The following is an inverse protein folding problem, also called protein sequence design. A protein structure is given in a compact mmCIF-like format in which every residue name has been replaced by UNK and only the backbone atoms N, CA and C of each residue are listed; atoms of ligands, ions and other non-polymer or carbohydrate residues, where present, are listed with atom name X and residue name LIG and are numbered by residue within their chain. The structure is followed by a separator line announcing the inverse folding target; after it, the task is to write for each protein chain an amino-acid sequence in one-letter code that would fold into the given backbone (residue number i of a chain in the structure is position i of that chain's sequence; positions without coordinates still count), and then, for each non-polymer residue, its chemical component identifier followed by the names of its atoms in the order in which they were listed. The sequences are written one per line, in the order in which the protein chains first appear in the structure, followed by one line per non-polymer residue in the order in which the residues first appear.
data_IF_836123814043
#
_entry.id   IF_836123814043
#
_cell.length_a   1.000
_cell.length_b   1.000
_cell.length_c   1.000
_cell.angle_alpha   90.00
_cell.angle_beta   90.00
_cell.angle_gamma   90.00
#
_symmetry.space_group_name_H-M   'P 1'
#
loop_
_entity.id
_entity.type
_entity.pdbx_description
1 polymer ?
#
# COMPACT_ATOMS: atom_id res chain seq x y z
N UNK A 1 -20.69 -22.22 -5.93
CA UNK A 1 -19.87 -20.94 -6.23
C UNK A 1 -18.80 -20.69 -4.56
N UNK A 2 -17.79 -20.20 -4.47
CA UNK A 2 -17.70 -19.88 -3.52
C UNK A 2 -17.49 -18.19 -3.98
N UNK A 3 -17.39 -17.54 -2.77
CA UNK A 3 -17.58 -16.27 -3.18
C UNK A 3 -15.89 -15.71 -2.87
N UNK A 4 -15.45 -14.64 -3.77
CA UNK A 4 -14.13 -13.92 -3.54
C UNK A 4 -14.14 -12.53 -2.38
N UNK A 5 -13.24 -12.77 -1.77
CA UNK A 5 -13.20 -11.94 -0.25
C UNK A 5 -11.98 -10.98 -0.80
N UNK A 6 -12.40 -9.55 -0.83
CA UNK A 6 -11.79 -8.59 -0.67
C UNK A 6 -11.06 -7.59 0.10
N UNK A 7 -10.18 -7.60 0.65
CA UNK A 7 -9.57 -7.12 1.89
C UNK A 7 -8.72 -5.17 1.24
N UNK A 8 -9.41 -4.43 1.89
CA UNK A 8 -8.83 -3.18 1.45
C UNK A 8 -8.04 -2.81 2.74
N UNK A 9 -6.41 -2.34 2.42
CA UNK A 9 -5.65 -1.71 3.00
C UNK A 9 -5.72 -0.77 2.75
N UNK A 10 -5.49 0.71 3.32
CA UNK A 10 -4.71 1.76 3.72
C UNK A 10 -3.47 1.52 3.92
N UNK A 11 -2.79 2.72 2.97
CA UNK A 11 -1.21 2.67 3.60
C UNK A 11 -1.04 3.59 5.06
N UNK A 12 -0.08 3.02 6.25
CA UNK A 12 0.91 3.44 6.74
C UNK A 12 0.49 5.54 6.90
N UNK A 13 0.85 5.62 8.23
CA UNK A 13 1.28 6.93 8.33
C UNK A 13 2.16 7.60 7.13
N UNK A 14 1.91 8.30 6.14
CA UNK A 14 3.04 8.99 5.78
C UNK A 14 3.79 10.54 5.67
N UNK A 15 4.90 11.08 5.52
CA UNK A 15 5.31 12.22 5.83
C UNK A 15 4.16 13.59 4.92
N UNK A 16 3.42 13.09 4.05
CA UNK A 16 2.47 13.77 3.36
C UNK A 16 1.42 13.84 4.10
N UNK A 17 1.13 13.00 5.46
CA UNK A 17 -0.16 13.11 6.04
C UNK A 17 0.02 14.40 6.87
N UNK A 18 1.15 14.24 7.64
CA UNK A 18 2.02 15.21 8.32
C UNK A 18 2.19 16.34 7.99
N UNK A 19 2.82 16.51 6.87
CA UNK A 19 3.06 18.02 6.15
C UNK A 19 1.60 18.75 5.27
N UNK A 20 0.61 17.85 5.53
CA UNK A 20 -0.90 18.45 4.96
C UNK A 20 -0.76 18.80 3.67
N UNK A 21 0.04 17.98 3.07
CA UNK A 21 0.64 18.15 1.55
C UNK A 21 -0.14 17.09 0.69
N UNK A 22 0.04 16.98 -0.69
CA UNK A 22 -1.48 16.46 -1.31
C UNK A 22 -0.15 15.32 -1.95
N UNK A 23 -0.07 13.79 -1.37
CA UNK A 23 0.79 12.81 -1.52
C UNK A 23 0.13 11.81 -2.92
N UNK A 24 0.58 12.98 -3.90
CA UNK A 24 0.58 12.57 -5.37
C UNK A 24 2.37 11.85 -5.82
N UNK A 25 1.99 12.60 -7.40
CA UNK A 25 3.68 11.87 -7.88
C UNK A 25 5.02 13.12 -7.23
N UNK A 26 4.70 14.23 -6.39
CA UNK A 26 5.30 15.26 -5.98
C UNK A 26 5.78 15.31 -4.81
N UNK A 27 4.50 14.97 -4.11
CA UNK A 27 4.41 15.15 -2.25
C UNK A 27 4.60 13.99 -1.61
N UNK A 28 4.38 12.86 -2.29
CA UNK A 28 5.40 11.69 -1.76
C UNK A 28 6.07 11.14 -1.32
N UNK A 29 6.76 11.22 0.18
CA UNK A 29 8.23 11.08 0.11
C UNK A 29 8.31 9.28 0.85
N UNK A 30 7.20 9.28 1.28
CA UNK A 30 7.40 7.53 1.44
C UNK A 30 6.57 7.52 3.34
N UNK A 31 6.70 6.66 3.82
CA UNK A 31 6.62 6.28 5.28
C UNK A 31 6.88 6.99 6.44
N UNK A 32 6.37 7.69 7.35
CA UNK A 32 6.97 8.03 9.02
C UNK A 32 7.39 6.74 9.90
N UNK A 33 7.84 7.02 10.96
CA UNK A 33 7.85 5.53 11.33
C UNK A 33 7.58 5.25 12.47
N UNK A 34 6.41 5.93 12.18
CA UNK A 34 4.98 5.69 13.28
C UNK A 34 4.41 4.59 11.74
N UNK A 35 4.34 5.24 10.62
CA UNK A 35 3.48 4.26 9.73
C UNK A 35 4.20 3.07 9.39
N UNK A 36 5.69 3.12 9.41
CA UNK A 36 6.11 1.72 9.59
C UNK A 36 5.66 0.71 10.94
N UNK A 37 5.86 1.41 11.88
CA UNK A 37 5.22 0.61 12.82
C UNK A 37 3.60 -0.12 12.75
N UNK A 38 2.96 0.80 12.24
CA UNK A 38 1.64 0.59 11.66
C UNK A 38 1.15 -0.42 10.54
N UNK A 39 2.03 -0.78 10.07
CA UNK A 39 2.16 -1.41 8.42
C UNK A 39 3.01 -2.79 9.38
N UNK A 40 3.84 -3.03 10.29
CA UNK A 40 3.94 -3.78 10.78
C UNK A 40 3.12 -4.24 11.50
N UNK A 41 2.21 -3.76 12.29
CA UNK A 41 1.22 -4.27 13.24
C UNK A 41 0.33 -4.83 12.40
N UNK A 42 0.07 -4.03 10.96
CA UNK A 42 -1.25 -4.79 10.49
C UNK A 42 -0.60 -5.89 9.66
N UNK A 43 0.48 -6.25 9.35
CA UNK A 43 1.29 -7.25 8.71
C UNK A 43 1.06 -8.76 9.97
N UNK A 44 1.34 -8.74 11.26
CA UNK A 44 0.76 -9.64 11.95
C UNK A 44 -0.03 -10.07 11.94
N UNK A 45 -1.63 -8.90 12.07
CA UNK A 45 -2.65 -9.56 12.38
C UNK A 45 -3.09 -10.17 10.44
N UNK A 46 -2.81 -9.88 9.58
CA UNK A 46 -2.70 -10.42 8.15
C UNK A 46 -2.58 -11.70 8.40
N UNK A 47 -1.21 -12.03 9.14
CA UNK A 47 -0.78 -13.22 9.15
C UNK A 47 -1.79 -14.16 9.71
N UNK A 48 -1.83 -14.24 10.92
CA UNK A 48 -3.14 -14.72 11.53
C UNK A 48 -4.58 -14.92 10.95
N UNK A 49 -4.47 -13.65 9.95
CA UNK A 49 -6.03 -14.05 9.05
C UNK A 49 -5.47 -14.97 8.18
N UNK A 50 -4.18 -15.14 7.50
CA UNK A 50 -3.77 -15.96 5.89
C UNK A 50 -3.31 -16.95 6.37
N UNK A 51 -3.08 -17.43 7.66
CA UNK A 51 -3.49 -19.13 8.68
C UNK A 51 -4.40 -19.89 8.37
N UNK A 52 -5.44 -18.77 8.82
CA UNK A 52 -7.17 -19.62 8.96
C UNK A 52 -7.55 -19.42 7.12
N UNK A 53 -7.32 -18.40 6.51
CA UNK A 53 -7.91 -17.62 5.24
C UNK A 53 -6.61 -17.47 4.50
N UNK A 54 -6.18 -18.10 3.33
CA UNK A 54 -5.16 -17.48 2.89
C UNK A 54 -5.67 -16.84 2.11
N UNK A 55 -4.95 -15.76 2.27
CA UNK A 55 -4.62 -14.51 1.09
C UNK A 55 -3.94 -15.07 -0.61
N UNK A 56 -4.93 -15.46 -1.96
CA UNK A 56 -3.82 -15.49 -2.54
C UNK A 56 -3.60 -14.97 -3.84
N UNK A 57 -4.07 -13.70 -3.80
CA UNK A 57 -3.15 -12.50 -4.36
C UNK A 57 -2.94 -11.16 -3.36
N UNK A 58 -2.02 -10.27 -3.83
CA UNK A 58 -1.62 -8.86 -3.15
C UNK A 58 -1.63 -8.09 -4.31
N UNK A 59 -2.48 -7.07 -4.44
CA UNK A 59 -2.71 -5.53 -5.34
C UNK A 59 -1.93 -4.70 -4.44
N UNK A 60 -1.00 -3.96 -5.27
CA UNK A 60 -0.36 -2.59 -4.64
C UNK A 60 -0.40 -1.78 -5.99
N UNK A 61 -0.71 -0.59 -5.25
CA UNK A 61 -0.42 1.43 -5.91
C UNK A 61 1.14 1.28 -5.91
N UNK A 62 1.34 2.23 -7.05
CA UNK A 62 2.88 2.37 -7.45
C UNK A 62 3.54 3.19 -6.36
N UNK A 63 2.19 4.37 -5.46
CA UNK A 63 2.62 5.54 -4.76
C UNK A 63 4.15 4.77 -3.81
N UNK A 64 5.05 5.58 -3.63
CA UNK A 64 5.74 4.54 -2.56
C UNK A 64 5.30 4.58 -1.27
N UNK A 65 4.46 5.45 -0.44
CA UNK A 65 4.13 4.60 0.55
C UNK A 65 3.04 3.49 1.09
N UNK A 66 2.39 3.37 -0.33
CA UNK A 66 1.84 1.86 -0.74
C UNK A 66 2.39 0.89 -0.75
N UNK A 67 3.72 0.93 -1.63
CA UNK A 67 4.89 0.33 -2.08
C UNK A 67 5.57 -0.03 -0.34
N UNK A 68 5.90 0.46 0.42
CA UNK A 68 6.48 0.39 1.86
C UNK A 68 5.52 -0.39 2.55
N UNK A 69 4.39 0.11 2.32
CA UNK A 69 3.55 -0.62 3.44
C UNK A 69 2.94 -2.28 2.93
N UNK A 70 3.25 -2.17 1.96
CA UNK A 70 3.21 -3.56 1.01
C UNK A 70 4.03 -4.57 0.92
N UNK A 71 5.33 -4.01 1.23
CA UNK A 71 6.73 -4.39 0.95
C UNK A 71 6.73 -5.09 2.64
N UNK A 72 6.28 -4.32 3.85
CA UNK A 72 6.53 -4.72 5.39
C UNK A 72 5.46 -5.92 5.19
N UNK A 73 4.39 -6.09 5.10
CA UNK A 73 2.96 -7.04 4.63
C UNK A 73 3.40 -8.04 4.16
N UNK A 74 4.20 -8.06 2.70
CA UNK A 74 5.03 -9.37 2.21
C UNK A 74 5.82 -9.84 2.85
N UNK A 75 6.89 -9.04 3.40
CA UNK A 75 7.55 -9.84 4.29
C UNK A 75 7.17 -10.67 5.29
N UNK A 76 6.22 -10.66 5.99
CA UNK A 76 5.74 -11.03 6.66
C UNK A 76 4.46 -12.04 6.50
N UNK A 77 4.15 -12.39 5.27
CA UNK A 77 3.07 -13.26 4.89
C UNK A 77 3.82 -14.18 3.83
N UNK A 78 5.04 -13.83 3.35
CA UNK A 78 5.72 -14.22 2.62
C UNK A 78 5.11 -14.57 1.01
N UNK A 79 4.37 -13.36 0.35
CA UNK A 79 3.92 -14.01 -0.71
C UNK A 79 4.66 -12.79 -1.57
N UNK A 80 4.30 -12.64 -2.96
CA UNK A 80 4.95 -12.11 -4.06
C UNK A 80 3.84 -10.85 -4.13
N UNK A 81 4.29 -9.86 -3.98
CA UNK A 81 3.32 -8.52 -4.27
C UNK A 81 3.25 -8.40 -6.30
N UNK A 82 2.19 -8.49 -6.60
CA UNK A 82 1.78 -7.72 -7.88
C UNK A 82 1.81 -6.54 -8.06
N UNK A 83 2.66 -5.36 -8.42
CA UNK A 83 2.37 -3.97 -8.63
C UNK A 83 1.65 -3.76 -9.77
N UNK A 84 0.40 -3.33 -9.30
CA UNK A 84 -0.33 -3.27 -10.37
C UNK A 84 0.15 -1.64 -11.44
N UNK A 85 0.34 -1.50 -12.41
CA UNK A 85 0.71 -0.47 -13.13
C UNK A 85 -0.82 0.96 -13.17
N UNK A 86 0.01 1.81 -12.53
CA UNK A 86 -0.71 3.25 -12.18
C UNK A 86 -0.57 3.75 -13.76
N UNK A 87 -1.06 4.22 -14.47
CA UNK A 87 -1.08 4.71 -15.78
C UNK A 87 -0.90 6.37 -14.87
N UNK A 88 0.49 6.95 -14.74
CA UNK A 88 0.24 8.24 -14.34
C UNK A 88 -0.29 8.92 -15.54
N UNK A 89 -1.65 9.95 -15.63
CA UNK A 89 -2.59 10.28 -16.50
C UNK A 89 -1.20 11.74 -16.01
N UNK A 90 -0.24 11.78 -17.32
CA UNK A 90 0.11 13.25 -18.12
C UNK A 90 -0.48 14.41 -17.80
N UNK A 91 -0.06 15.40 -16.94
CA UNK A 91 -1.02 16.34 -16.85
C UNK A 91 -1.10 16.87 -18.29
N UNK A 92 -2.45 16.90 -19.01
CA UNK A 92 -2.29 17.69 -20.44
C UNK A 92 -1.64 19.26 -20.17
N UNK A 93 -0.75 19.22 -21.35
CA UNK A 93 -0.40 20.44 -21.00
C UNK A 93 -2.06 21.55 -21.76
N UNK A 94 -2.38 21.89 -20.97
CA UNK A 94 -3.19 22.96 -21.44
C UNK A 94 -2.30 24.61 -21.19
N UNK A 95 -1.96 24.55 -22.29
CA UNK A 95 -0.93 25.77 -22.96
C UNK A 95 -2.16 26.95 -22.98
N UNK A 96 -2.26 27.56 -22.17
CA UNK A 96 -3.02 28.88 -22.46
C UNK A 96 -2.18 29.76 -23.38
#
# INVERSE_FOLDING_TARGET
MRPTDLLLVRHGEAHCNLAWIAGGDLGCTGLTDRGRVQAADLARGLRALHDDRPVDAVYVAPRLRVRQTAEIIHGELGLPAATAPCRSVSPSRTRR
#
